data_IF_294184271851
#
_entry.id   IF_294184271851
#
_cell.length_a   1.000
_cell.length_b   1.000
_cell.length_c   1.000
_cell.angle_alpha   90.00
_cell.angle_beta   90.00
_cell.angle_gamma   90.00
#
_symmetry.space_group_name_H-M   'P 1'
#
loop_
_entity.id
_entity.type
_entity.pdbx_description
1 polymer ?
#
# COMPACT_ATOMS: atom_id res chain seq x y z
N UNK A 1 -16.87 -0.57 37.98
CA UNK A 1 -16.66 -1.39 36.63
C UNK A 1 -16.12 -2.91 37.14
N UNK A 2 -17.17 -3.84 36.67
CA UNK A 2 -16.88 -5.08 37.36
C UNK A 2 -15.46 -5.70 37.45
N UNK A 3 -15.21 -6.96 38.44
CA UNK A 3 -13.83 -7.89 37.90
C UNK A 3 -14.42 -8.28 36.62
N UNK A 4 -15.41 -9.20 36.48
CA UNK A 4 -15.58 -9.67 34.95
C UNK A 4 -15.90 -8.73 33.56
N UNK A 5 -16.05 -7.37 33.42
CA UNK A 5 -16.38 -6.44 32.54
C UNK A 5 -14.38 -6.11 32.04
N UNK A 6 -13.59 -6.35 33.26
CA UNK A 6 -12.42 -6.05 33.19
C UNK A 6 -11.71 -7.48 32.65
N UNK A 7 -12.19 -8.53 32.74
CA UNK A 7 -11.51 -9.52 32.37
C UNK A 7 -11.75 -10.15 30.57
N UNK A 8 -13.01 -9.54 30.78
CA UNK A 8 -13.87 -9.85 28.86
C UNK A 8 -12.86 -8.44 27.84
N UNK A 9 -12.28 -7.17 28.64
CA UNK A 9 -11.58 -6.43 27.54
C UNK A 9 -10.06 -7.06 27.33
N UNK A 10 -9.38 -7.75 28.46
CA UNK A 10 -8.56 -8.86 28.12
C UNK A 10 -8.71 -9.38 26.89
N UNK A 11 -9.68 -10.19 27.11
CA UNK A 11 -10.02 -11.49 26.16
C UNK A 11 -10.32 -10.91 24.87
N UNK A 12 -10.78 -9.94 24.57
CA UNK A 12 -11.11 -9.42 23.24
C UNK A 12 -9.53 -8.55 22.78
N UNK A 13 -8.64 -8.22 23.74
CA UNK A 13 -7.83 -7.83 23.32
C UNK A 13 -6.32 -8.80 22.97
N UNK A 14 -6.11 -9.96 23.44
CA UNK A 14 -5.87 -11.09 23.59
C UNK A 14 -6.46 -11.91 21.92
N UNK A 15 -7.11 -11.73 21.81
CA UNK A 15 -8.41 -12.43 20.59
C UNK A 15 -7.57 -11.01 19.11
N UNK A 16 -7.62 -10.05 19.64
CA UNK A 16 -7.27 -9.35 18.26
C UNK A 16 -6.10 -9.72 17.86
N UNK A 17 -4.70 -9.29 18.76
CA UNK A 17 -3.22 -9.86 18.70
C UNK A 17 -3.08 -11.54 17.84
N UNK A 18 -4.01 -12.48 18.53
CA UNK A 18 -4.42 -13.51 17.82
C UNK A 18 -4.14 -13.65 16.44
N UNK A 19 -5.44 -13.10 16.44
CA UNK A 19 -5.61 -13.01 15.06
C UNK A 19 -4.28 -12.11 13.88
N UNK A 20 -4.21 -11.13 14.23
CA UNK A 20 -3.23 -10.25 13.28
C UNK A 20 -1.93 -10.91 13.35
N UNK A 21 -1.44 -12.01 14.77
CA UNK A 21 0.06 -13.00 14.49
C UNK A 21 -0.84 -14.23 13.49
N UNK A 22 -1.39 -14.65 13.28
CA UNK A 22 -2.07 -15.58 12.48
C UNK A 22 -2.00 -14.94 10.64
N UNK A 23 -2.13 -13.65 10.86
CA UNK A 23 -2.31 -13.11 9.77
C UNK A 23 -0.84 -12.86 8.97
N UNK A 24 -0.22 -12.28 10.05
CA UNK A 24 1.35 -12.16 9.59
C UNK A 24 1.78 -13.39 9.66
N UNK A 25 1.49 -14.22 10.39
CA UNK A 25 2.42 -16.21 9.56
C UNK A 25 1.63 -16.01 8.53
N UNK A 26 0.55 -15.97 7.92
CA UNK A 26 0.50 -16.41 6.95
C UNK A 26 1.09 -15.37 5.57
N UNK A 27 1.62 -14.24 5.90
CA UNK A 27 2.17 -14.34 4.94
C UNK A 27 3.27 -14.24 4.41
N UNK A 28 3.92 -15.52 5.02
CA UNK A 28 4.96 -16.01 4.47
C UNK A 28 4.31 -16.90 2.87
N UNK A 29 3.42 -17.55 3.14
CA UNK A 29 3.03 -17.68 1.50
C UNK A 29 2.80 -16.95 0.37
N UNK A 30 2.84 -16.24 0.62
CA UNK A 30 2.37 -15.02 -0.71
C UNK A 30 3.58 -14.50 -0.83
N UNK A 31 5.17 -14.62 -0.59
CA UNK A 31 6.20 -14.41 -1.09
C UNK A 31 6.60 -15.04 -2.50
N UNK A 32 6.44 -14.42 -3.69
CA UNK A 32 6.85 -15.53 -4.83
C UNK A 32 7.43 -14.42 -5.81
N UNK A 33 7.83 -14.82 -7.16
CA UNK A 33 8.05 -14.37 -7.90
C UNK A 33 7.83 -12.92 -7.68
N UNK A 34 6.58 -12.80 -7.93
CA UNK A 34 5.94 -11.14 -8.23
C UNK A 34 6.66 -10.33 -7.32
N UNK A 35 6.69 -10.58 -5.91
CA UNK A 35 7.90 -9.57 -4.92
C UNK A 35 9.04 -9.93 -5.60
N UNK A 36 9.65 -10.67 -6.08
CA UNK A 36 11.28 -10.11 -6.48
C UNK A 36 10.82 -9.20 -7.38
N UNK A 37 10.17 -9.53 -8.73
CA UNK A 37 9.80 -8.26 -9.63
C UNK A 37 9.71 -7.21 -9.13
N UNK A 38 8.50 -6.91 -8.06
CA UNK A 38 8.24 -5.80 -7.28
C UNK A 38 9.54 -4.94 -7.17
N UNK A 39 10.30 -5.56 -5.83
CA UNK A 39 11.73 -5.09 -5.21
C UNK A 39 12.61 -4.85 -6.60
N UNK A 40 12.80 -5.60 -7.67
CA UNK A 40 13.50 -4.95 -8.86
C UNK A 40 13.05 -4.14 -9.93
N UNK A 41 11.77 -3.61 -9.82
CA UNK A 41 10.82 -2.57 -10.40
C UNK A 41 11.54 -1.18 -8.89
N UNK A 42 11.30 -1.21 -8.27
CA UNK A 42 11.50 -0.34 -7.12
C UNK A 42 13.21 0.03 -6.91
N UNK A 43 13.99 -0.60 -7.03
CA UNK A 43 15.36 -1.16 -7.28
C UNK A 43 16.03 -0.58 -8.24
N UNK A 44 15.18 -0.33 -9.68
CA UNK A 44 15.99 0.44 -10.45
C UNK A 44 15.19 1.35 -10.96
N UNK A 45 14.40 2.15 -9.96
CA UNK A 45 13.46 3.24 -10.15
C UNK A 45 14.74 4.26 -10.40
N UNK A 46 14.01 5.38 -11.11
CA UNK A 46 15.37 6.62 -11.73
C UNK A 46 14.62 7.65 -11.24
N UNK A 47 13.50 7.72 -11.01
CA UNK A 47 11.94 8.91 -10.36
C UNK A 47 12.13 8.47 -8.92
N UNK A 48 10.87 8.70 -8.77
CA UNK A 48 10.27 8.30 -7.24
C UNK A 48 9.40 7.43 -7.21
N UNK A 49 9.25 6.48 -5.85
CA UNK A 49 8.23 5.38 -5.31
C UNK A 49 7.25 6.31 -5.01
N UNK A 50 6.04 6.23 -5.88
CA UNK A 50 4.82 7.36 -5.75
C UNK A 50 3.90 6.34 -5.04
N UNK A 51 3.42 6.29 -3.66
CA UNK A 51 2.96 5.17 -2.72
C UNK A 51 1.28 5.86 -3.06
N UNK A 52 0.26 5.09 -3.20
CA UNK A 52 -1.22 5.40 -3.16
C UNK A 52 -2.33 4.93 -2.47
N UNK A 53 -3.20 4.88 -2.04
CA UNK A 53 -4.24 4.28 -1.33
C UNK A 53 -5.33 5.44 -0.29
N UNK A 54 -6.60 4.19 -0.50
CA UNK A 54 -7.34 5.23 0.15
C UNK A 54 -7.84 4.55 1.74
N UNK A 55 -7.96 5.52 2.38
CA UNK A 55 -8.66 5.70 3.96
C UNK A 55 -7.60 5.02 5.04
N UNK A 56 -7.87 3.31 4.80
CA UNK A 56 -7.04 2.88 6.07
C UNK A 56 -5.42 2.33 4.99
N UNK A 57 -5.90 2.21 4.30
CA UNK A 57 -4.87 1.85 3.05
C UNK A 57 -3.83 2.99 2.83
N UNK A 58 -4.45 4.21 3.12
CA UNK A 58 -3.54 5.15 2.63
C UNK A 58 -2.42 5.77 3.72
N UNK A 59 -3.46 5.53 4.93
CA UNK A 59 -2.67 5.16 6.40
C UNK A 59 -1.10 4.12 6.04
N UNK A 60 -1.49 3.04 5.98
CA UNK A 60 -0.21 2.14 6.02
C UNK A 60 0.76 2.84 4.42
N UNK A 61 0.16 3.56 3.45
CA UNK A 61 0.55 3.52 2.54
C UNK A 61 1.55 5.06 2.45
N UNK A 62 1.01 5.90 3.43
CA UNK A 62 2.09 7.09 3.70
C UNK A 62 2.94 6.44 5.01
N UNK A 63 2.91 5.64 5.52
CA UNK A 63 4.02 5.11 6.73
C UNK A 63 5.05 4.64 5.49
N UNK A 64 4.99 3.55 4.66
CA UNK A 64 5.31 2.68 3.77
C UNK A 64 6.34 3.71 2.63
N UNK A 65 5.67 5.02 2.45
CA UNK A 65 6.74 5.93 1.48
C UNK A 65 7.45 6.31 2.69
N UNK A 66 6.64 6.88 3.74
CA UNK A 66 8.14 7.69 4.63
C UNK A 66 9.14 6.54 5.11
N UNK A 67 8.76 5.19 5.08
CA UNK A 67 10.03 4.51 5.69
C UNK A 67 11.03 3.78 4.18
N UNK A 68 10.85 4.30 2.94
CA UNK A 68 10.80 3.88 1.84
C UNK A 68 11.96 4.58 1.70
N UNK A 69 11.65 6.07 1.94
CA UNK A 69 12.37 7.87 1.52
C UNK A 69 13.56 7.61 2.99
N UNK A 70 13.57 7.10 3.76
CA UNK A 70 14.70 7.08 5.14
C UNK A 70 15.68 6.13 5.08
N UNK A 71 14.81 5.01 3.93
CA UNK A 71 16.00 3.60 3.86
C UNK A 71 16.43 3.76 2.43
N UNK A 72 16.47 4.85 1.76
CA UNK A 72 17.36 5.17 0.81
C UNK A 72 16.97 5.60 -0.47
N UNK A 73 15.40 4.77 -0.30
CA UNK A 73 14.58 4.72 -1.92
C UNK A 73 13.29 5.84 -1.62
N UNK A 74 13.76 6.97 -2.27
CA UNK A 74 13.04 8.23 -3.00
C UNK A 74 11.82 7.99 -3.01
N UNK A 75 10.26 8.06 -2.19
CA UNK A 75 9.14 8.09 -1.84
C UNK A 75 7.97 9.34 -1.28
N UNK A 76 7.28 9.17 -1.58
CA UNK A 76 6.02 10.02 -1.51
C UNK A 76 4.79 9.18 -1.67
N UNK A 77 3.70 9.75 -0.70
CA UNK A 77 2.57 9.44 -0.71
C UNK A 77 1.39 10.23 -1.53
N UNK A 78 0.99 9.92 -2.47
CA UNK A 78 -0.42 10.47 -3.38
C UNK A 78 -1.79 10.04 -2.67
N UNK A 79 -2.42 11.02 -2.37
CA UNK A 79 -3.90 10.70 -2.20
C UNK A 79 -4.77 10.20 -3.63
N UNK A 80 -5.65 9.21 -3.85
CA UNK A 80 -5.99 8.77 -5.37
C UNK A 80 -7.18 9.87 -5.31
N UNK A 81 -8.32 10.33 -4.44
CA UNK A 81 -8.78 11.33 -4.36
C UNK A 81 -7.83 12.83 -4.83
N UNK A 82 -7.16 13.22 -4.62
CA UNK A 82 -6.49 14.46 -4.80
C UNK A 82 -5.71 14.45 -5.88
N UNK A 83 -5.03 13.57 -6.29
CA UNK A 83 -4.54 12.95 -7.50
C UNK A 83 -5.56 13.25 -8.85
N UNK A 84 -6.84 13.03 -8.63
CA UNK A 84 -7.85 12.97 -10.14
C UNK A 84 -8.37 14.81 -10.09
N UNK A 85 -7.30 15.52 -8.96
CA UNK A 85 -7.83 16.63 -8.68
C UNK A 85 -6.71 17.70 -9.41
N UNK A 86 -5.34 17.22 -9.69
CA UNK A 86 -4.45 18.08 -10.05
C UNK A 86 -3.05 17.71 -9.59
N UNK A 87 -2.89 16.61 -8.01
CA UNK A 87 -1.75 15.73 -7.99
C UNK A 87 -1.26 14.85 -8.81
N UNK A 88 -1.79 14.43 -9.65
CA UNK A 88 -1.32 13.65 -10.81
C UNK A 88 -0.24 13.74 -11.31
N UNK A 89 -0.11 15.40 -11.41
CA UNK A 89 1.34 16.25 -12.16
C UNK A 89 2.16 16.01 -11.19
N UNK A 90 2.09 14.96 -10.13
CA UNK A 90 3.20 14.78 -9.26
C UNK A 90 4.03 13.74 -10.24
N UNK A 91 3.43 12.96 -10.18
CA UNK A 91 3.85 11.48 -11.10
C UNK A 91 4.87 11.45 -12.54
N UNK A 92 5.73 11.87 -12.53
CA UNK A 92 7.11 11.71 -13.55
C UNK A 92 7.14 9.77 -14.49
N UNK A 93 7.56 10.44 -15.66
CA UNK A 93 7.77 9.16 -16.52
C UNK A 93 8.92 8.23 -15.97
N UNK A 94 9.54 8.43 -15.12
CA UNK A 94 10.49 7.81 -14.62
C UNK A 94 10.24 6.83 -13.20
N UNK A 95 9.05 7.64 -12.32
CA UNK A 95 8.53 7.16 -11.45
C UNK A 95 7.75 5.69 -11.29
N UNK A 96 7.69 4.68 -10.15
CA UNK A 96 7.01 3.58 -9.88
C UNK A 96 5.68 4.07 -9.25
N UNK A 97 4.71 3.27 -10.18
CA UNK A 97 3.11 3.91 -8.95
C UNK A 97 3.11 2.32 -8.12
N UNK A 98 3.34 2.31 -6.43
CA UNK A 98 2.81 1.69 -5.83
C UNK A 98 1.16 1.93 -4.97
N UNK A 99 0.42 1.12 -5.62
CA UNK A 99 -1.10 1.22 -5.68
C UNK A 99 -1.82 0.38 -4.22
N UNK A 100 -2.30 0.82 -3.64
CA UNK A 100 -2.64 0.06 -2.29
C UNK A 100 -4.46 -0.04 -2.42
N UNK A 101 -4.85 -1.37 -2.27
CA UNK A 101 -6.07 -1.45 -2.25
C UNK A 101 -6.54 -2.84 -1.46
N UNK A 102 -6.99 -3.08 -0.74
CA UNK A 102 -7.12 -4.45 0.16
C UNK A 102 -8.42 -4.95 -1.29
N UNK A 103 -9.22 -4.12 -1.69
CA UNK A 103 -10.47 -5.06 -2.54
C UNK A 103 -9.70 -5.00 -3.79
N UNK A 104 -8.90 -4.21 -4.34
CA UNK A 104 -9.00 -4.68 -5.61
C UNK A 104 -9.73 -3.33 -6.72
N UNK A 105 -10.73 -2.73 -5.92
CA UNK A 105 -11.74 -2.11 -6.51
C UNK A 105 -11.78 -1.04 -6.40
N UNK A 106 -10.78 -0.40 -5.58
CA UNK A 106 -10.94 1.32 -5.47
C UNK A 106 -11.19 2.06 -6.43
N UNK A 107 -12.76 2.61 -7.14
CA UNK A 107 -12.53 3.58 -7.84
C UNK A 107 -11.41 4.18 -7.67
N UNK A 108 -11.69 5.58 -7.02
CA UNK A 108 -10.20 6.41 -7.03
C UNK A 108 -8.60 5.93 -7.55
N UNK A 109 -8.24 4.98 -7.48
CA UNK A 109 -7.04 4.48 -7.32
C UNK A 109 -6.99 4.16 -9.04
N UNK A 110 -8.63 3.11 -9.40
CA UNK A 110 -8.88 2.76 -10.87
C UNK A 110 -8.66 4.15 -11.89
N UNK A 111 -9.27 4.87 -11.15
CA UNK A 111 -9.52 6.06 -12.19
C UNK A 111 -8.13 6.79 -12.76
N UNK A 112 -7.13 6.65 -11.77
CA UNK A 112 -5.45 6.75 -11.85
C UNK A 112 -4.63 6.12 -13.59
N UNK A 113 -5.35 4.75 -13.95
CA UNK A 113 -4.50 4.14 -14.25
C UNK A 113 -4.07 4.16 -15.48
N UNK A 114 -5.15 5.29 -16.13
CA UNK A 114 -5.43 5.32 -17.59
C UNK A 114 -4.44 6.42 -17.78
N UNK A 115 -4.28 7.50 -17.25
CA UNK A 115 -3.07 8.31 -17.29
C UNK A 115 -1.67 7.95 -17.21
N UNK A 116 -1.81 6.91 -15.63
CA UNK A 116 -0.96 6.25 -15.86
C UNK A 116 0.22 5.69 -16.65
N UNK A 117 -0.99 5.19 -17.46
CA UNK A 117 -0.77 3.76 -18.71
C UNK A 117 -0.22 4.95 -19.53
N UNK A 118 -0.50 6.11 -20.06
CA UNK A 118 -0.36 7.12 -20.83
C UNK A 118 0.96 7.61 -20.41
N UNK A 119 1.56 7.90 -19.34
CA UNK A 119 2.79 8.25 -18.86
C UNK A 119 3.98 7.33 -18.77
N UNK A 120 3.45 5.62 -19.23
CA UNK A 120 4.69 4.40 -19.38
C UNK A 120 4.85 4.30 -17.57
N UNK A 121 4.28 4.23 -16.60
CA UNK A 121 4.83 4.40 -15.32
C UNK A 121 4.62 2.72 -15.11
N UNK A 122 4.89 1.98 -14.45
CA UNK A 122 5.26 0.80 -13.73
C UNK A 122 4.44 1.03 -13.32
N UNK A 123 3.28 -0.16 -12.77
CA UNK A 123 2.33 -0.13 -11.52
C UNK A 123 2.75 -1.59 -10.68
N UNK A 124 2.77 -1.30 -9.04
CA UNK A 124 2.62 -2.64 -8.08
C UNK A 124 1.73 -2.49 -8.14
N UNK A 125 0.82 -2.97 -7.52
CA UNK A 125 -0.44 -3.57 -7.26
C UNK A 125 -0.53 -4.17 -5.76
N UNK A 126 -0.55 -3.97 -4.72
CA UNK A 126 -0.77 -4.41 -3.47
C UNK A 126 -2.19 -4.51 -3.07
N UNK A 127 -2.73 -5.79 -3.36
CA UNK A 127 -4.30 -6.00 -3.39
C UNK A 127 -4.26 -7.65 -2.69
N UNK A 128 -5.52 -8.46 -1.65
CA UNK A 128 -5.62 -9.34 -1.08
C UNK A 128 -6.26 -10.46 -2.31
N UNK A 129 -6.49 -10.25 -3.33
CA UNK A 129 -6.90 -10.67 -4.73
C UNK A 129 -6.32 -10.65 -5.77
N UNK A 130 -5.92 -11.93 -6.54
CA UNK A 130 -4.85 -11.58 -7.77
C UNK A 130 -5.38 -11.14 -9.12
N UNK A 131 -6.84 -11.96 -8.85
CA UNK A 131 -7.90 -11.12 -9.80
C UNK A 131 -8.24 -9.97 -9.92
#
# INVERSE_FOLDING_TARGET
MTSQQQSSFIESAKRVVAIEQAAIAALGERFDERFVKACELLKNCQGKVVVSGMGKSGHVGNKIAATLASTGTPAFFMHPGEANHGDLGMLGSNDVLLAISNSGETGELLNLLPVVKRLNVPVIAMTNRAD
#
